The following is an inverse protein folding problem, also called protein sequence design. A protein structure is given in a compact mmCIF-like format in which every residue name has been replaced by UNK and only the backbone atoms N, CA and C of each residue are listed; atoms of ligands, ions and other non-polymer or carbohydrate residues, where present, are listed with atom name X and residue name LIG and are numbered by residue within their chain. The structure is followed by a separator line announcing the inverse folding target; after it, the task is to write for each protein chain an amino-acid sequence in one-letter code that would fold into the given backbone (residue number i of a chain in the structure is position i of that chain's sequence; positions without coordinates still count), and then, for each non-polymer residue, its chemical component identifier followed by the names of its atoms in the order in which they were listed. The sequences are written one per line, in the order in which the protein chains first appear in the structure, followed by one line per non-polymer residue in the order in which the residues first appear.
data_IF_416059714883
#
_entry.id   IF_416059714883
#
_cell.length_a   1.000
_cell.length_b   1.000
_cell.length_c   1.000
_cell.angle_alpha   90.00
_cell.angle_beta   90.00
_cell.angle_gamma   90.00
#
_symmetry.space_group_name_H-M   'P 1'
#
loop_
_entity.id
_entity.type
_entity.pdbx_description
1 polymer ?
#
# COMPACT_ATOMS: atom_id res chain seq x y z
N UNK A 1 8.04 13.75 5.99
CA UNK A 1 6.74 13.75 5.57
C UNK A 1 6.06 13.41 7.11
N UNK A 2 5.18 13.89 7.54
CA UNK A 2 4.23 13.98 8.74
C UNK A 2 2.69 13.45 8.36
N UNK A 3 2.52 12.28 9.19
CA UNK A 3 0.97 11.69 8.86
C UNK A 3 0.06 11.92 9.64
N UNK A 4 -0.90 12.23 9.66
CA UNK A 4 -1.80 12.67 10.82
C UNK A 4 -3.22 11.46 10.83
N UNK A 5 -4.21 11.18 11.52
CA UNK A 5 -5.08 10.83 11.95
C UNK A 5 -5.92 11.14 12.76
N UNK A 6 -6.98 11.94 12.66
CA UNK A 6 -7.80 12.51 13.70
C UNK A 6 -7.29 13.33 14.41
N UNK A 7 -6.33 14.44 13.78
CA UNK A 7 -4.89 15.46 14.08
C UNK A 7 -4.10 14.95 15.20
N UNK A 8 -4.26 13.40 15.39
CA UNK A 8 -2.79 12.77 16.12
C UNK A 8 -1.70 12.82 15.15
N UNK A 9 -0.63 12.50 15.43
CA UNK A 9 0.25 12.28 14.73
C UNK A 9 1.06 10.95 14.87
N UNK A 10 0.55 10.02 13.97
CA UNK A 10 0.72 8.47 13.70
C UNK A 10 2.34 8.25 13.05
N UNK A 11 2.62 9.12 12.10
CA UNK A 11 4.04 8.96 11.47
C UNK A 11 4.89 9.93 11.38
N UNK A 12 6.30 10.04 11.56
CA UNK A 12 7.03 11.24 11.66
C UNK A 12 8.43 10.39 10.90
N UNK A 13 8.87 10.58 9.48
CA UNK A 13 9.83 10.81 8.67
C UNK A 13 10.31 11.71 8.41
N UNK A 14 11.95 11.76 8.99
CA UNK A 14 12.87 12.77 8.30
C UNK A 14 13.56 12.17 7.02
N UNK A 15 14.17 12.91 6.30
CA UNK A 15 14.96 12.29 5.40
C UNK A 15 16.40 11.69 6.19
N UNK A 16 16.86 10.29 6.36
CA UNK A 16 17.67 10.06 7.06
C UNK A 16 19.20 10.23 6.20
N UNK A 17 20.17 10.36 7.12
CA UNK A 17 21.71 11.14 6.96
C UNK A 17 22.00 10.38 5.91
N UNK A 18 21.79 8.98 5.72
CA UNK A 18 22.26 7.83 4.44
C UNK A 18 21.34 8.23 3.15
N UNK A 19 20.64 8.52 3.23
CA UNK A 19 19.72 8.95 2.05
C UNK A 19 18.19 7.64 2.08
N UNK A 20 17.23 8.10 2.00
CA UNK A 20 16.03 7.08 1.69
C UNK A 20 16.95 5.59 0.93
N UNK A 21 17.48 5.70 0.02
CA UNK A 21 17.96 4.65 -0.73
C UNK A 21 18.54 3.02 0.29
N UNK A 22 19.75 4.07 1.04
CA UNK A 22 20.53 3.27 1.61
C UNK A 22 19.52 2.94 3.18
N UNK A 23 18.73 3.86 3.52
CA UNK A 23 17.92 3.34 4.28
C UNK A 23 16.98 1.92 4.36
N UNK A 24 16.58 2.22 3.10
CA UNK A 24 15.71 0.86 2.47
C UNK A 24 16.43 0.00 2.32
N UNK A 25 17.51 -0.28 2.23
CA UNK A 25 18.44 -1.63 2.05
C UNK A 25 18.36 -1.85 0.74
N UNK A 26 18.35 -1.07 -0.21
CA UNK A 26 18.04 -1.33 -1.54
C UNK A 26 19.24 -1.66 -2.44
N UNK A 27 19.40 -2.32 -2.94
CA UNK A 27 20.83 -3.48 -4.05
C UNK A 27 20.86 -2.39 -5.16
N UNK A 28 22.21 -2.45 -5.89
CA UNK A 28 22.37 -2.25 -7.49
C UNK A 28 22.01 -0.78 -7.49
N UNK A 29 22.11 -0.42 -8.85
CA UNK A 29 22.35 1.02 -8.86
C UNK A 29 21.53 1.75 -8.55
N UNK A 30 22.06 2.86 -7.85
CA UNK A 30 20.88 3.55 -7.24
C UNK A 30 19.55 4.37 -8.22
N UNK A 31 18.88 4.37 -8.57
CA UNK A 31 17.86 5.04 -9.57
C UNK A 31 17.48 6.06 -9.18
N UNK A 32 17.54 6.46 -7.77
CA UNK A 32 16.95 7.85 -7.06
C UNK A 32 18.34 8.99 -7.40
N UNK A 33 19.06 8.60 -7.73
CA UNK A 33 20.71 9.19 -7.73
C UNK A 33 21.10 10.03 -6.51
N UNK A 34 22.02 11.12 -6.61
CA UNK A 34 22.46 11.84 -6.01
C UNK A 34 22.01 12.56 -4.92
N UNK A 35 20.54 12.75 -4.94
CA UNK A 35 20.05 13.79 -4.68
C UNK A 35 19.73 13.21 -2.65
N UNK A 36 19.96 14.04 -1.84
CA UNK A 36 19.93 13.40 -0.43
C UNK A 36 18.35 13.06 -0.46
N UNK A 37 17.23 13.87 -0.59
CA UNK A 37 15.82 13.60 -0.13
C UNK A 37 14.86 12.81 -1.25
N UNK A 38 15.84 12.28 -2.60
CA UNK A 38 15.17 11.29 -3.32
C UNK A 38 14.51 10.42 -2.68
N UNK A 39 13.19 9.93 -3.22
CA UNK A 39 12.77 10.11 -5.08
C UNK A 39 11.56 11.15 -4.43
N UNK A 40 11.37 12.17 -3.28
CA UNK A 40 10.66 12.90 -2.16
C UNK A 40 11.16 14.40 -2.48
N UNK A 41 11.70 14.53 -3.63
CA UNK A 41 12.27 16.09 -4.03
C UNK A 41 12.22 16.92 -5.20
N UNK A 42 10.79 16.02 -6.00
CA UNK A 42 10.12 16.13 -7.16
C UNK A 42 8.61 15.93 -7.12
N UNK A 43 7.89 16.51 -7.40
CA UNK A 43 6.38 16.67 -7.80
C UNK A 43 5.84 15.08 -7.51
N UNK A 44 5.12 14.62 -6.94
CA UNK A 44 4.33 13.39 -7.45
C UNK A 44 2.68 13.52 -6.99
N UNK A 45 2.69 12.69 -7.58
CA UNK A 45 0.99 12.13 -7.65
C UNK A 45 0.21 11.76 -6.37
N UNK A 46 -0.62 11.96 -5.98
CA UNK A 46 -1.67 11.05 -4.98
C UNK A 46 -2.78 10.10 -5.96
N UNK A 47 -1.83 9.14 -5.55
CA UNK A 47 -2.78 7.93 -5.51
C UNK A 47 -3.82 7.07 -4.28
N UNK A 48 -4.99 6.73 -5.03
CA UNK A 48 -5.97 6.26 -3.85
C UNK A 48 -6.13 4.74 -4.74
N UNK A 49 -6.22 4.15 -3.76
CA UNK A 49 -6.30 2.66 -4.64
C UNK A 49 -7.69 2.07 -3.68
N UNK A 50 -8.45 0.79 -4.09
CA UNK A 50 -8.75 0.23 -3.45
C UNK A 50 -8.17 -1.81 -4.19
N UNK A 51 -7.52 -2.49 -3.85
CA UNK A 51 -6.69 -3.29 -4.39
C UNK A 51 -7.77 -4.43 -3.88
N UNK A 52 -7.79 -5.45 -4.60
CA UNK A 52 -7.63 -7.27 -4.14
C UNK A 52 -7.00 -7.85 -4.51
N UNK A 53 -6.04 -9.00 -3.98
CA UNK A 53 -5.09 -9.72 -4.38
C UNK A 53 -3.69 -9.46 -4.48
N UNK A 54 -2.88 -10.35 -4.81
CA UNK A 54 -1.37 -9.65 -4.94
C UNK A 54 -0.43 -10.25 -3.71
N UNK A 55 0.48 -9.74 -3.34
CA UNK A 55 1.48 -10.51 -2.49
C UNK A 55 1.68 -9.17 -1.29
N UNK A 56 0.61 -8.18 -1.02
CA UNK A 56 0.63 -7.44 -0.08
C UNK A 56 0.03 -8.31 1.30
N UNK A 57 -1.05 -9.33 0.83
CA UNK A 57 -1.71 -9.89 2.02
C UNK A 57 -0.79 -11.10 2.66
N UNK A 58 -0.29 -11.12 3.59
CA UNK A 58 0.23 -12.19 4.15
C UNK A 58 -0.67 -13.77 4.04
N UNK A 59 0.06 -14.85 3.98
CA UNK A 59 -0.38 -16.27 4.29
C UNK A 59 -0.86 -16.68 5.34
N UNK A 60 -0.36 -16.06 6.77
CA UNK A 60 -0.72 -15.87 8.23
C UNK A 60 -1.52 -15.24 8.59
N UNK A 61 -1.97 -13.95 7.77
CA UNK A 61 -2.66 -13.04 8.40
C UNK A 61 -4.35 -14.14 8.67
N UNK A 62 -4.81 -13.34 9.88
CA UNK A 62 -6.17 -13.73 10.31
C UNK A 62 -7.14 -13.04 10.38
N UNK A 63 -7.94 -13.33 8.55
CA UNK A 63 -9.83 -13.00 8.75
C UNK A 63 -10.57 -13.27 9.05
N UNK A 64 -11.68 -12.29 8.82
CA UNK A 64 -12.93 -13.53 9.12
C UNK A 64 -13.15 -14.55 8.14
N UNK A 65 -12.65 -13.95 6.59
CA UNK A 65 -12.63 -15.00 5.57
C UNK A 65 -11.36 -15.58 5.02
N UNK A 66 -11.16 -16.97 5.25
CA UNK A 66 -9.37 -16.90 4.73
C UNK A 66 -9.02 -16.66 3.58
N UNK A 67 -7.68 -16.37 3.97
CA UNK A 67 -7.17 -15.95 2.02
C UNK A 67 -7.32 -16.77 1.12
N UNK A 68 -8.49 -16.36 -0.07
CA UNK A 68 -8.67 -17.52 -0.87
C UNK A 68 -7.38 -17.61 -2.32
N UNK A 69 -6.12 -17.05 -1.99
CA UNK A 69 -4.78 -17.45 -3.24
C UNK A 69 -4.00 -17.25 -1.97
N UNK A 70 -2.91 -18.44 -2.48
CA UNK A 70 -1.48 -18.61 -1.80
C UNK A 70 -0.46 -17.65 -2.56
N UNK A 71 0.89 -17.16 -1.46
CA UNK A 71 2.30 -16.32 -2.14
C UNK A 71 2.67 -17.43 -2.80
N UNK A 72 2.05 -18.59 -2.78
CA UNK A 72 3.52 -19.84 -3.47
C UNK A 72 2.91 -20.63 -4.49
N UNK A 73 1.75 -20.31 -4.48
CA UNK A 73 0.48 -20.68 -6.15
C UNK A 73 1.03 -20.22 -7.32
N UNK A 74 1.14 -21.22 -8.24
CA UNK A 74 1.58 -21.04 -10.05
C UNK A 74 0.35 -20.56 -10.60
N UNK A 75 -0.75 -20.58 -9.71
CA UNK A 75 -2.07 -19.69 -10.27
C UNK A 75 -2.99 -18.96 -9.60
N UNK A 76 -2.66 -18.21 -8.66
CA UNK A 76 -2.95 -17.35 -7.34
C UNK A 76 -4.11 -16.61 -7.79
N UNK A 77 -4.14 -16.55 -9.16
CA UNK A 77 -5.76 -15.17 -9.56
C UNK A 77 -6.99 -16.88 -9.87
N UNK A 78 -6.85 -17.40 -10.62
CA UNK A 78 -7.33 -18.81 -10.57
C UNK A 78 -7.66 -19.44 -8.79
N UNK A 79 -6.98 -19.77 -7.96
CA UNK A 79 -7.14 -19.84 -6.47
C UNK A 79 -8.29 -18.92 -5.53
N UNK A 80 -7.70 -17.46 -6.38
CA UNK A 80 -8.65 -16.58 -5.74
C UNK A 80 -10.22 -16.41 -6.31
N UNK A 81 -10.32 -16.67 -7.50
CA UNK A 81 -12.29 -16.98 -8.31
C UNK A 81 -12.59 -18.65 -7.61
N UNK A 82 -11.57 -18.91 -8.06
CA UNK A 82 -12.07 -20.35 -7.38
C UNK A 82 -12.86 -20.31 -5.95
N UNK A 83 -12.30 -19.46 -4.92
CA UNK A 83 -13.28 -19.58 -3.65
C UNK A 83 -13.90 -18.39 -3.15
N UNK A 84 -14.68 -17.76 -4.47
CA UNK A 84 -15.12 -16.60 -4.73
C UNK A 84 -16.63 -16.91 -4.00
N UNK A 85 -17.10 -18.43 -3.69
CA UNK A 85 -18.14 -18.93 -2.52
C UNK A 85 -18.26 -17.88 -1.36
N UNK A 86 -16.70 -18.20 -1.01
CA UNK A 86 -16.23 -17.79 0.70
C UNK A 86 -16.03 -16.10 0.60
N UNK A 87 -15.86 -15.38 -0.57
CA UNK A 87 -15.75 -14.01 -0.28
C UNK A 87 -16.46 -13.22 -1.18
N UNK A 88 -16.85 -13.25 -2.26
CA UNK A 88 -18.17 -12.47 -2.89
C UNK A 88 -19.74 -12.12 -2.33
N UNK A 89 -19.31 -13.11 -1.44
CA UNK A 89 -21.02 -12.86 -0.39
C UNK A 89 -20.77 -11.43 0.62
N UNK A 90 -19.59 -11.57 0.47
CA UNK A 90 -19.47 -10.54 1.64
C UNK A 90 -19.09 -9.02 1.11
N UNK A 91 -19.16 -8.81 -0.35
CA UNK A 91 -18.75 -7.62 -1.07
C UNK A 91 -20.35 -6.80 -1.17
N UNK A 92 -20.96 -5.96 0.18
CA UNK A 92 -21.83 -5.55 -0.04
C UNK A 92 -22.17 -3.86 -0.31
N UNK A 93 -21.69 -4.06 -1.79
CA UNK A 93 -21.67 -2.46 -2.23
C UNK A 93 -20.87 -1.02 -1.57
N UNK A 94 -21.61 -0.27 -1.31
CA UNK A 94 -21.27 0.70 -0.54
C UNK A 94 -20.08 0.37 0.61
N UNK A 95 -20.86 -0.56 1.31
CA UNK A 95 -20.27 -1.10 2.92
C UNK A 95 -18.91 -1.25 2.46
N UNK A 96 -18.48 -2.04 1.76
CA UNK A 96 -17.17 -2.54 1.05
C UNK A 96 -16.07 -1.48 0.13
N UNK A 97 -16.76 -0.02 -0.16
CA UNK A 97 -16.08 0.96 -0.87
C UNK A 97 -15.64 1.41 -0.33
N UNK A 98 -14.35 2.12 -1.19
CA UNK A 98 -13.54 3.27 -0.60
C UNK A 98 -14.48 4.34 -0.56
N UNK A 99 -15.05 5.14 0.26
CA UNK A 99 -15.82 6.48 0.11
C UNK A 99 -14.49 7.75 0.48
N UNK A 100 -14.61 8.59 -0.12
CA UNK A 100 -13.64 10.29 -0.03
C UNK A 100 -15.21 11.31 -0.27
N UNK A 101 -15.07 12.21 0.22
CA UNK A 101 -16.25 13.29 0.50
C UNK A 101 -14.94 14.06 -0.35
N UNK A 102 -13.75 14.74 0.18
CA UNK A 102 -12.80 14.98 -0.38
C UNK A 102 -11.42 14.97 -0.31
N UNK A 103 -10.70 15.54 -1.32
CA UNK A 103 -9.25 15.83 -1.12
C UNK A 103 -8.40 17.03 -1.36
N UNK A 104 -8.08 17.25 -0.76
CA UNK A 104 -7.31 19.18 -0.69
C UNK A 104 -5.64 18.63 -0.46
N UNK A 105 -5.00 19.23 -1.69
CA UNK A 105 -3.74 19.39 -1.86
C UNK A 105 -3.24 21.13 -1.98
N UNK A 106 -2.33 21.60 -0.82
CA UNK A 106 -2.10 22.82 -0.41
C UNK A 106 -0.55 22.52 -0.89
N UNK A 107 -0.17 23.58 -1.94
CA UNK A 107 1.55 24.18 -1.60
C UNK A 107 1.47 25.29 -1.57
N UNK A 108 2.65 25.25 -1.05
CA UNK A 108 3.13 26.75 -0.18
C UNK A 108 4.95 26.62 -1.09
#
# INVERSE_FOLDING_TARGET
MRTYVDNQEILHVTTPAQGFWNWAHFSGHNIWGNSHNAPFDQYFHLLLNVAVGGGYFGDNSQYNTPKPWHGGSSHPMRDFWEKRGDWLPTWHGDDVAMLIDYVEMIQY
#
